data_IF_970312697388
#
_entry.id   IF_970312697388
#
_cell.length_a   1.000
_cell.length_b   1.000
_cell.length_c   1.000
_cell.angle_alpha   90.00
_cell.angle_beta   90.00
_cell.angle_gamma   90.00
#
_symmetry.space_group_name_H-M   'P 1'
#
loop_
_entity.id
_entity.type
_entity.pdbx_description
1 polymer ?
#
# COMPACT_ATOMS: atom_id res chain seq x y z
N UNK A 1 -20.02 -0.59 -2.64
CA UNK A 1 -18.70 0.13 -3.04
C UNK A 1 -17.38 -0.05 -2.67
N UNK A 2 -16.81 -1.01 -0.83
CA UNK A 2 -15.59 -1.46 -0.63
C UNK A 2 -15.14 -2.83 -1.64
N UNK A 3 -15.48 -2.29 -2.82
CA UNK A 3 -14.87 -3.73 -3.90
C UNK A 3 -14.54 -3.12 -5.34
N UNK A 4 -14.24 -1.43 -5.89
CA UNK A 4 -13.93 -1.22 -6.78
C UNK A 4 -12.56 -0.35 -6.91
N UNK A 5 -11.76 -1.07 -6.01
CA UNK A 5 -10.17 -0.19 -5.97
C UNK A 5 -9.66 -1.28 -6.58
N UNK A 6 -9.74 -2.43 -6.93
CA UNK A 6 -8.31 -3.43 -7.36
C UNK A 6 -7.11 -2.74 -8.53
N UNK A 7 -7.28 -2.19 -9.34
CA UNK A 7 -6.71 -1.54 -10.57
C UNK A 7 -5.70 -0.44 -9.79
N UNK A 8 -5.88 0.53 -9.21
CA UNK A 8 -5.03 1.41 -8.90
C UNK A 8 -3.98 0.26 -8.02
N UNK A 9 -4.08 -0.81 -7.56
CA UNK A 9 -3.06 -1.49 -6.08
C UNK A 9 -1.93 -1.98 -7.12
N UNK A 10 -2.32 -2.13 -8.72
CA UNK A 10 -1.38 -2.97 -8.81
C UNK A 10 -0.38 -1.41 -10.06
N UNK A 11 -0.85 -0.56 -9.79
CA UNK A 11 0.51 1.18 -9.61
C UNK A 11 0.45 1.15 -8.46
N UNK A 12 0.46 0.22 -7.07
CA UNK A 12 0.93 0.93 -5.74
C UNK A 12 1.74 -1.05 -5.71
N UNK A 13 2.13 -1.81 -6.92
CA UNK A 13 3.49 -2.90 -6.30
C UNK A 13 4.50 -2.53 -6.35
N UNK A 14 4.97 -0.87 -6.58
CA UNK A 14 5.97 -0.50 -5.95
C UNK A 14 6.31 -0.54 -4.24
N UNK A 15 5.03 -0.12 -3.84
CA UNK A 15 5.13 0.28 -2.37
C UNK A 15 5.55 -1.18 -1.96
N UNK A 16 5.69 -2.66 -1.76
CA UNK A 16 6.35 -3.34 -1.42
C UNK A 16 7.50 -4.06 -1.60
N UNK A 17 8.37 -3.29 -2.46
CA UNK A 17 9.65 -3.44 -2.74
C UNK A 17 10.35 -2.39 -1.74
N UNK A 18 11.37 -2.91 -1.34
CA UNK A 18 11.90 -2.41 -0.17
C UNK A 18 13.16 -0.98 -1.18
N UNK A 19 13.38 0.07 -0.83
CA UNK A 19 13.99 1.60 -1.54
C UNK A 19 15.24 0.75 -1.89
N UNK A 20 16.04 0.98 -2.71
CA UNK A 20 17.01 0.88 -3.24
C UNK A 20 17.72 2.21 -3.90
N UNK A 21 19.00 2.51 -4.26
CA UNK A 21 19.57 3.24 -5.82
C UNK A 21 20.68 2.89 -6.52
N UNK A 22 21.94 3.36 -7.02
CA UNK A 22 21.27 4.16 -8.59
C UNK A 22 21.55 4.23 -9.58
N UNK A 23 22.11 5.07 -10.62
CA UNK A 23 22.85 5.03 -12.10
C UNK A 23 22.86 3.73 -13.01
N UNK A 24 22.71 3.15 -14.23
CA UNK A 24 22.35 3.98 -15.23
C UNK A 24 22.59 3.88 -17.00
N UNK A 25 22.61 2.75 -17.07
CA UNK A 25 23.07 2.41 -18.58
C UNK A 25 22.18 1.25 -19.56
N UNK A 26 22.07 1.25 -20.33
CA UNK A 26 20.97 0.72 -21.16
C UNK A 26 20.72 -0.73 -21.50
N UNK A 27 19.68 -1.09 -21.14
CA UNK A 27 19.16 -2.15 -20.75
C UNK A 27 18.85 -3.42 -21.58
N UNK A 28 20.22 -3.80 -22.45
CA UNK A 28 20.50 -4.82 -23.36
C UNK A 28 20.85 -5.93 -23.26
N UNK A 29 22.00 -5.87 -22.26
CA UNK A 29 22.92 -6.96 -21.65
C UNK A 29 23.62 -6.69 -20.18
N UNK A 30 22.64 -5.47 -19.47
CA UNK A 30 23.51 -5.13 -18.45
C UNK A 30 23.74 -6.44 -17.49
N UNK A 31 24.62 -6.02 -16.59
CA UNK A 31 24.76 -6.73 -15.15
C UNK A 31 23.40 -6.36 -14.06
N UNK A 32 23.39 -7.95 -12.95
CA UNK A 32 22.48 -7.69 -11.94
C UNK A 32 22.61 -6.07 -11.11
N UNK A 33 23.72 -5.78 -10.76
CA UNK A 33 23.88 -4.71 -10.17
C UNK A 33 23.55 -3.64 -11.18
N UNK A 34 23.86 -3.24 -12.47
CA UNK A 34 23.63 -2.17 -12.92
C UNK A 34 22.46 -2.54 -13.74
N UNK A 35 21.60 -3.21 -13.64
CA UNK A 35 19.93 -3.47 -13.81
C UNK A 35 19.47 -3.06 -13.33
N UNK A 36 19.73 -3.25 -11.17
CA UNK A 36 18.85 -2.56 -10.26
C UNK A 36 19.45 -1.22 -10.37
N UNK A 37 20.64 -0.81 -10.13
CA UNK A 37 21.46 0.83 -10.14
C UNK A 37 20.81 1.54 -11.38
N UNK A 38 20.51 0.80 -12.44
CA UNK A 38 19.74 1.47 -13.72
C UNK A 38 18.04 1.84 -13.24
N UNK A 39 17.36 0.85 -12.64
CA UNK A 39 16.06 0.89 -12.17
C UNK A 39 15.81 2.39 -11.47
N UNK A 40 16.99 2.62 -10.49
CA UNK A 40 16.75 3.81 -10.03
C UNK A 40 17.49 5.04 -9.48
N UNK A 41 17.95 5.49 -10.64
CA UNK A 41 18.40 6.39 -11.58
C UNK A 41 16.89 7.30 -11.78
N UNK A 42 16.60 6.15 -12.71
CA UNK A 42 15.29 6.48 -12.59
C UNK A 42 14.15 7.13 -11.68
N UNK A 43 14.33 6.48 -10.50
CA UNK A 43 13.32 6.77 -9.29
C UNK A 43 13.91 8.30 -9.06
N UNK A 44 15.21 8.39 -8.46
CA UNK A 44 15.71 9.14 -7.93
C UNK A 44 15.43 11.11 -8.77
N UNK A 45 15.30 10.51 -10.39
CA UNK A 45 15.40 11.69 -11.44
C UNK A 45 14.06 11.65 -11.85
N UNK A 46 13.05 11.25 -11.11
CA UNK A 46 11.56 11.15 -11.21
C UNK A 46 11.17 10.81 -13.21
N UNK A 47 12.27 9.78 -13.44
CA UNK A 47 11.90 9.06 -15.03
C UNK A 47 11.56 7.67 -14.22
N UNK A 48 10.08 7.73 -14.24
CA UNK A 48 9.11 6.50 -13.83
C UNK A 48 9.49 5.18 -15.13
N UNK A 49 9.63 5.97 -16.63
CA UNK A 49 9.73 5.07 -17.58
C UNK A 49 10.96 3.89 -17.32
N UNK A 50 12.16 4.05 -15.84
CA UNK A 50 13.13 3.37 -15.59
C UNK A 50 11.92 2.34 -15.13
N UNK A 51 11.31 2.29 -13.81
CA UNK A 51 10.28 1.30 -13.77
C UNK A 51 9.47 0.50 -14.67
N UNK A 52 9.18 0.73 -15.24
CA UNK A 52 8.44 0.37 -16.60
C UNK A 52 9.42 -0.61 -17.12
N UNK A 53 11.00 -0.30 -17.75
CA UNK A 53 11.82 -0.62 -18.51
C UNK A 53 12.65 -1.61 -17.88
N UNK A 54 12.21 -1.82 -16.42
CA UNK A 54 13.02 -2.95 -15.70
C UNK A 54 11.86 -3.73 -15.84
N UNK A 55 11.06 -4.14 -15.59
CA UNK A 55 10.21 -4.92 -15.99
C UNK A 55 10.32 -5.85 -17.30
N UNK A 56 10.38 -7.36 -17.60
CA UNK A 56 10.22 -8.42 -18.33
C UNK A 56 9.43 -8.07 -19.35
N UNK A 57 9.22 -8.09 -20.79
CA UNK A 57 8.44 -8.02 -21.83
C UNK A 57 7.17 -8.90 -21.62
N UNK A 58 6.87 -9.54 -20.82
CA UNK A 58 5.84 -10.72 -20.67
C UNK A 58 5.12 -10.03 -19.56
N UNK A 59 5.89 -9.65 -18.27
CA UNK A 59 5.36 -9.21 -17.24
C UNK A 59 4.71 -7.59 -17.70
N UNK A 60 5.40 -6.53 -18.28
CA UNK A 60 5.02 -5.16 -19.29
C UNK A 60 3.49 -5.79 -19.81
N UNK A 61 3.28 -6.92 -20.84
CA UNK A 61 2.43 -7.29 -21.13
C UNK A 61 1.22 -7.88 -20.07
N UNK A 62 1.42 -8.62 -19.20
CA UNK A 62 0.43 -8.92 -17.97
C UNK A 62 -0.23 -7.73 -17.63
N UNK A 63 0.42 -6.67 -17.44
CA UNK A 63 -0.39 -5.57 -16.80
C UNK A 63 -1.05 -4.58 -18.05
N UNK A 64 -0.62 -4.44 -18.85
CA UNK A 64 -1.56 -4.08 -19.94
C UNK A 64 -2.88 -4.82 -20.31
N UNK A 65 -2.32 -5.98 -20.22
CA UNK A 65 -3.27 -6.83 -20.61
C UNK A 65 -4.70 -6.78 -19.51
N UNK A 66 -3.83 -6.82 -18.23
CA UNK A 66 -4.64 -6.44 -17.41
C UNK A 66 -6.02 -5.59 -16.87
N UNK A 67 -5.43 -3.88 -17.45
CA UNK A 67 -5.63 -2.95 -17.47
C UNK A 67 -7.11 -2.79 -19.22
N UNK A 68 -6.92 -3.53 -19.94
CA UNK A 68 -7.67 -3.99 -21.11
C UNK A 68 -8.48 -4.75 -20.77
N UNK A 69 -8.47 -5.86 -19.96
CA UNK A 69 -9.35 -6.79 -19.81
C UNK A 69 -10.40 -6.21 -18.68
N UNK A 70 -10.05 -5.44 -17.75
CA UNK A 70 -10.86 -4.51 -17.17
C UNK A 70 -11.50 -3.57 -17.55
N UNK A 71 -11.13 -2.94 -18.61
CA UNK A 71 -11.74 -1.81 -19.20
C UNK A 71 -13.37 -2.41 -20.70
N UNK A 72 -12.84 -3.62 -20.83
CA UNK A 72 -13.81 -4.43 -21.49
C UNK A 72 -15.06 -4.95 -20.55
N UNK A 73 -14.44 -5.04 -19.31
CA UNK A 73 -15.66 -5.88 -18.52
C UNK A 73 -16.44 -4.83 -17.58
N UNK A 74 -16.15 -3.39 -17.72
CA UNK A 74 -16.04 -2.12 -16.85
C UNK A 74 -18.04 -1.47 -17.11
N UNK A 75 -18.57 -1.02 -16.77
CA UNK A 75 -19.43 0.00 -16.96
C UNK A 75 -18.81 1.22 -17.58
N UNK A 76 -19.14 2.15 -18.57
CA UNK A 76 -18.52 3.05 -19.10
C UNK A 76 -18.76 4.44 -18.58
N UNK A 77 -20.37 4.25 -17.66
CA UNK A 77 -21.29 5.65 -17.25
C UNK A 77 -20.76 5.62 -15.87
N UNK A 78 -20.41 4.57 -15.12
CA UNK A 78 -19.99 4.34 -14.01
C UNK A 78 -18.63 4.75 -14.17
N UNK A 79 -17.82 4.34 -14.99
CA UNK A 79 -15.92 4.61 -15.02
C UNK A 79 -15.79 5.96 -14.96
N UNK A 80 -16.43 6.61 -16.50
CA UNK A 80 -16.21 7.85 -17.07
C UNK A 80 -16.55 9.03 -16.03
N UNK A 81 -18.00 8.75 -15.81
CA UNK A 81 -18.83 9.40 -14.63
C UNK A 81 -18.09 10.25 -13.46
N UNK A 82 -17.02 8.67 -12.95
CA UNK A 82 -15.90 8.65 -12.03
C UNK A 82 -15.11 9.82 -11.89
N UNK A 83 -14.72 9.86 -13.29
CA UNK A 83 -13.67 10.60 -13.69
C UNK A 83 -13.54 12.14 -13.64
N UNK A 84 -14.78 12.30 -14.40
CA UNK A 84 -15.51 13.40 -14.80
C UNK A 84 -15.68 13.84 -13.44
N UNK A 85 -16.48 13.03 -12.53
CA UNK A 85 -16.59 13.77 -11.19
C UNK A 85 -14.83 14.26 -10.40
N UNK A 86 -14.18 13.31 -10.66
CA UNK A 86 -12.76 13.57 -10.06
C UNK A 86 -11.77 15.00 -10.79
N UNK A 87 -12.18 15.26 -11.94
CA UNK A 87 -11.77 16.36 -13.09
C UNK A 87 -12.15 17.34 -12.15
N UNK A 88 -13.70 17.46 -12.24
CA UNK A 88 -14.37 18.73 -11.69
C UNK A 88 -13.99 18.98 -10.40
N UNK A 89 -13.69 17.94 -9.30
CA UNK A 89 -13.09 17.69 -7.74
C UNK A 89 -11.61 18.50 -7.98
N UNK A 90 -10.91 18.31 -8.62
CA UNK A 90 -9.29 18.33 -9.08
C UNK A 90 -9.44 20.09 -9.50
N UNK A 91 -10.25 20.45 -10.36
CA UNK A 91 -10.46 21.56 -10.47
C UNK A 91 -11.09 22.95 -9.34
N UNK A 92 -11.97 22.29 -8.76
CA UNK A 92 -12.17 23.12 -7.73
C UNK A 92 -11.10 23.34 -6.66
N UNK A 93 -10.99 21.75 -6.10
CA UNK A 93 -9.74 22.31 -5.36
C UNK A 93 -8.31 23.14 -5.47
N UNK A 94 -7.94 23.46 -7.43
CA UNK A 94 -7.03 24.33 -7.64
C UNK A 94 -7.55 26.17 -7.44
N UNK A 95 -9.15 25.68 -8.02
CA UNK A 95 -9.58 27.22 -8.39
C UNK A 95 -10.18 28.12 -7.04
N UNK A 96 -10.40 27.14 -6.17
CA UNK A 96 -11.47 27.33 -4.67
C UNK A 96 -9.74 27.89 -3.73
N UNK A 97 -8.74 27.00 -3.72
CA UNK A 97 -8.03 26.70 -2.83
C UNK A 97 -8.23 28.15 -1.28
N UNK A 98 -7.73 28.86 -1.97
CA UNK A 98 -8.05 30.06 -0.27
C UNK A 98 -9.28 29.59 -0.03
N UNK A 99 -10.67 29.68 -0.44
CA UNK A 99 -11.67 29.41 0.11
C UNK A 99 -11.48 28.44 1.30
N UNK A 100 -11.15 26.85 0.81
CA UNK A 100 -11.00 25.67 1.42
C UNK A 100 -9.93 25.48 2.76
N UNK A 101 -9.05 26.28 2.38
CA UNK A 101 -7.71 27.02 3.78
C UNK A 101 -8.31 27.86 5.10
N UNK A 102 -9.18 29.12 4.18
CA UNK A 102 -10.01 29.89 4.70
C UNK A 102 -10.96 28.60 5.92
N UNK A 103 -11.14 27.46 5.49
CA UNK A 103 -12.58 27.34 5.96
C UNK A 103 -12.04 26.68 7.57
N UNK A 104 -12.74 27.52 8.74
CA UNK A 104 -12.62 27.03 9.64
C UNK A 104 -12.71 25.51 10.11
N UNK A 105 -13.19 24.16 9.73
CA UNK A 105 -13.07 23.12 10.02
C UNK A 105 -11.36 22.64 9.53
N UNK A 106 -10.95 23.48 8.26
CA UNK A 106 -9.10 23.27 7.92
C UNK A 106 -8.60 23.85 8.65
N UNK A 107 -8.92 24.83 9.48
CA UNK A 107 -7.97 25.86 10.56
C UNK A 107 -8.08 25.04 11.61
N UNK A 108 -9.00 24.12 12.01
CA UNK A 108 -8.95 22.85 13.20
C UNK A 108 -8.17 22.12 12.98
N UNK A 109 -7.41 21.54 11.88
CA UNK A 109 -6.40 20.44 11.56
C UNK A 109 -4.87 21.01 12.72
N UNK A 110 -4.04 19.99 13.24
CA UNK A 110 -3.32 20.11 13.82
C UNK A 110 -1.77 20.31 12.74
N UNK A 111 -2.04 21.32 12.06
CA UNK A 111 -0.91 21.71 11.17
C UNK A 111 -0.77 23.17 10.66
N UNK A 112 0.29 23.98 11.20
CA UNK A 112 0.29 24.99 10.45
C UNK A 112 0.13 25.89 9.00
N UNK A 113 -1.13 26.74 9.04
CA UNK A 113 -1.47 27.40 7.49
C UNK A 113 -0.46 27.04 6.88
N UNK A 114 0.34 28.02 7.02
CA UNK A 114 2.17 27.72 6.11
C UNK A 114 2.35 26.35 5.16
N UNK A 115 2.41 25.17 6.08
CA UNK A 115 2.38 24.10 6.28
C UNK A 115 1.26 23.28 5.05
N UNK A 116 0.00 23.99 5.61
CA UNK A 116 -1.43 23.44 4.56
C UNK A 116 -0.92 23.92 3.26
N UNK A 117 -0.46 25.33 3.43
CA UNK A 117 -0.33 26.01 2.42
C UNK A 117 0.43 25.46 0.72
N UNK A 118 2.02 25.24 1.51
CA UNK A 118 2.81 24.12 0.98
C UNK A 118 2.48 22.95 0.13
N UNK A 119 1.89 22.22 1.31
CA UNK A 119 1.65 21.05 0.91
C UNK A 119 0.47 20.47 0.21
N UNK A 120 -0.63 21.45 -0.46
CA UNK A 120 -2.05 21.86 -1.09
C UNK A 120 -1.31 21.63 -2.48
N UNK A 121 -0.59 22.34 -3.18
CA UNK A 121 -0.30 22.77 -4.35
C UNK A 121 -0.02 20.97 -4.78
N UNK A 122 1.33 20.46 -4.57
CA UNK A 122 1.61 18.94 -4.84
C UNK A 122 0.71 18.24 -4.65
N UNK A 123 -0.49 17.91 -3.80
CA UNK A 123 -1.26 16.94 -3.30
C UNK A 123 -2.50 17.75 -4.12
N UNK A 124 -2.81 18.46 -4.59
CA UNK A 124 -4.01 18.91 -6.36
C UNK A 124 -3.35 18.53 -7.29
N UNK A 125 -1.83 18.34 -7.43
CA UNK A 125 -1.58 18.23 -9.24
C UNK A 125 -1.02 16.53 -8.74
N UNK A 126 -0.99 15.69 -7.62
CA UNK A 126 -1.47 14.64 -7.61
C UNK A 126 -2.75 13.83 -8.16
N UNK A 127 -3.91 14.17 -7.81
CA UNK A 127 -4.82 14.03 -7.68
C UNK A 127 -5.24 14.56 -9.51
N UNK A 128 -4.77 15.83 -9.77
CA UNK A 128 -4.70 16.38 -11.30
C UNK A 128 -4.76 15.57 -12.40
N UNK A 129 -3.45 14.66 -12.01
CA UNK A 129 -2.10 13.93 -13.02
C UNK A 129 -3.20 12.68 -13.10
N UNK A 130 -3.61 12.08 -12.24
CA UNK A 130 -4.19 10.68 -12.44
C UNK A 130 -5.99 10.96 -12.94
N UNK A 131 -6.54 12.01 -12.59
CA UNK A 131 -7.65 12.21 -12.95
C UNK A 131 -7.67 12.66 -14.82
N UNK A 132 -6.72 12.99 -15.57
CA UNK A 132 -6.78 13.31 -16.41
C UNK A 132 -6.01 12.58 -17.46
N UNK A 133 -4.85 11.78 -16.46
CA UNK A 133 -4.16 10.43 -17.08
C UNK A 133 -4.58 9.74 -18.53
N UNK A 134 -3.94 8.45 -18.93
CA UNK A 134 -4.55 7.38 -19.80
C UNK A 134 -5.51 6.83 -19.17
N UNK A 135 -5.52 6.44 -17.78
CA UNK A 135 -6.70 5.78 -17.07
C UNK A 135 -8.00 6.70 -17.22
N UNK A 136 -8.02 8.27 -17.84
CA UNK A 136 -9.18 8.98 -17.47
C UNK A 136 -10.12 8.34 -18.34
N UNK A 137 -10.36 7.53 -18.67
CA UNK A 137 -11.94 7.32 -19.42
C UNK A 137 -11.43 5.53 -19.99
N UNK A 138 -12.47 4.99 -19.84
CA UNK A 138 -12.96 3.41 -19.84
C UNK A 138 -12.01 3.46 -21.51
N UNK A 139 -12.49 4.17 -22.74
CA UNK A 139 -11.61 3.98 -23.97
C UNK A 139 -10.47 4.58 -23.81
N UNK A 140 -9.80 5.26 -23.26
CA UNK A 140 -8.39 5.57 -23.20
C UNK A 140 -7.93 4.03 -22.43
N UNK A 141 -8.41 3.27 -21.52
CA UNK A 141 -7.87 2.09 -20.89
C UNK A 141 -7.86 1.07 -21.98
N UNK A 142 -8.87 0.68 -22.61
CA UNK A 142 -9.04 -0.57 -24.19
C UNK A 142 -7.57 0.04 -24.61
N UNK A 143 -6.92 0.61 -24.62
CA UNK A 143 -5.56 0.83 -25.49
C UNK A 143 -4.64 1.55 -24.58
N UNK A 144 -4.39 0.77 -22.72
CA UNK A 144 -3.72 1.49 -21.82
C UNK A 144 -2.30 0.86 -22.14
N UNK A 145 -1.43 1.53 -22.40
CA UNK A 145 0.25 1.44 -22.10
C UNK A 145 0.68 1.54 -20.96
N UNK A 146 1.36 1.11 -20.25
CA UNK A 146 2.17 1.43 -19.00
C UNK A 146 3.43 2.19 -18.94
N UNK A 147 4.03 1.99 -20.45
CA UNK A 147 5.24 2.69 -20.56
C UNK A 147 5.05 3.96 -20.91
N UNK A 148 3.56 4.61 -21.75
CA UNK A 148 2.95 5.62 -22.08
C UNK A 148 2.64 6.82 -20.83
N UNK A 149 2.10 5.66 -19.66
CA UNK A 149 1.46 6.01 -18.47
C UNK A 149 2.54 6.27 -17.93
N UNK A 150 3.86 5.93 -17.44
CA UNK A 150 4.78 6.10 -16.74
C UNK A 150 5.81 7.44 -16.87
N UNK A 151 6.41 6.91 -18.05
CA UNK A 151 6.80 8.16 -18.79
C UNK A 151 6.40 9.59 -18.81
N UNK A 152 4.69 9.68 -18.56
CA UNK A 152 3.71 10.65 -18.77
C UNK A 152 3.49 11.33 -17.47
N UNK A 153 2.29 10.35 -16.99
CA UNK A 153 1.71 10.19 -15.54
C UNK A 153 2.50 10.03 -14.24
N UNK A 154 3.19 9.20 -14.09
CA UNK A 154 4.12 8.51 -13.50
C UNK A 154 5.26 9.74 -13.05
N UNK A 155 6.08 10.12 -14.40
CA UNK A 155 6.95 11.47 -13.79
C UNK A 155 6.32 12.36 -13.44
N UNK A 156 4.95 13.00 -13.23
CA UNK A 156 4.08 13.95 -12.69
C UNK A 156 3.87 13.60 -11.47
N UNK A 157 4.01 12.36 -11.26
CA UNK A 157 3.45 11.63 -9.57
C UNK A 157 4.58 11.46 -8.77
N UNK A 158 5.98 10.92 -9.15
CA UNK A 158 6.83 11.31 -8.82
C UNK A 158 7.34 12.61 -8.50
N UNK A 159 7.29 13.14 -9.65
CA UNK A 159 7.83 14.87 -9.08
C UNK A 159 7.10 15.14 -7.94
N UNK A 160 5.93 15.31 -7.44
CA UNK A 160 4.95 15.61 -6.76
C UNK A 160 5.26 15.21 -5.24
N UNK A 161 5.44 13.74 -5.46
CA UNK A 161 5.52 12.86 -3.94
C UNK A 161 7.55 13.58 -3.23
N UNK A 162 7.61 13.72 -4.31
CA UNK A 162 9.19 14.13 -3.79
C UNK A 162 9.06 15.47 -3.54
N UNK A 163 8.28 16.25 -3.93
CA UNK A 163 7.84 17.66 -3.23
C UNK A 163 7.32 17.85 -2.07
N UNK A 164 6.32 16.44 -2.04
CA UNK A 164 5.62 16.29 -0.25
C UNK A 164 6.44 15.69 0.35
N UNK A 165 8.06 14.88 0.27
CA UNK A 165 8.86 14.22 0.95
C UNK A 165 9.55 15.21 1.50
N UNK A 166 10.09 16.31 0.57
CA UNK A 166 11.27 17.51 0.68
C UNK A 166 10.54 18.49 2.12
N UNK A 167 9.32 18.22 2.07
CA UNK A 167 8.30 19.12 3.47
C UNK A 167 8.12 18.19 4.26
N UNK A 168 8.02 16.92 4.72
CA UNK A 168 7.91 16.31 5.66
C UNK A 168 9.08 16.29 6.75
N UNK A 169 8.55 16.46 7.91
CA UNK A 169 9.59 16.59 8.85
C UNK A 169 10.60 15.25 8.82
N UNK A 170 12.04 15.56 8.53
CA UNK A 170 13.08 14.28 9.21
C UNK A 170 13.52 14.34 10.14
N UNK A 171 13.71 13.40 10.68
CA UNK A 171 14.70 13.26 11.61
C UNK A 171 15.88 14.25 11.80
N UNK A 172 16.61 14.99 13.07
CA UNK A 172 17.95 15.47 13.26
C UNK A 172 19.14 14.23 13.07
N UNK A 173 19.59 14.52 12.12
CA UNK A 173 20.72 13.51 11.47
C UNK A 173 20.14 12.04 10.39
N UNK A 174 19.60 11.98 10.12
CA UNK A 174 18.75 10.94 8.90
C UNK A 174 19.07 11.86 7.56
N UNK A 175 19.75 11.25 6.65
CA UNK A 175 19.26 11.43 5.08
C UNK A 175 17.68 10.98 4.64
N UNK A 176 17.31 12.37 4.24
CA UNK A 176 16.22 12.48 3.26
C UNK A 176 16.00 11.04 1.83
N UNK A 177 14.78 11.01 2.26
CA UNK A 177 14.43 10.00 0.56
C UNK A 177 15.09 10.19 -0.32
N UNK A 178 15.38 11.68 -0.96
CA UNK A 178 15.82 11.71 -1.57
C UNK A 178 17.77 12.02 -1.83
N UNK A 179 18.16 12.02 -0.23
CA UNK A 179 19.48 11.87 -0.20
C UNK A 179 19.86 10.48 -0.36
N UNK A 180 19.34 9.96 0.15
CA UNK A 180 19.25 7.94 0.52
C UNK A 180 19.23 7.84 -0.82
N UNK A 181 18.18 7.77 -1.53
CA UNK A 181 18.04 6.58 -3.09
C UNK A 181 19.56 7.67 -3.62
N UNK A 182 20.18 8.80 -3.51
CA UNK A 182 21.54 9.24 -4.22
C UNK A 182 22.87 8.92 -4.24
N UNK A 183 22.93 8.44 -2.90
CA UNK A 183 23.85 7.62 -2.30
C UNK A 183 23.99 6.35 -2.17
N UNK A 184 22.95 5.65 -2.59
CA UNK A 184 23.13 4.41 -2.29
C UNK A 184 23.57 3.63 -3.49
N UNK A 185 24.12 2.57 -2.62
CA UNK A 185 24.97 1.58 -3.65
C UNK A 185 25.07 0.04 -3.62
N UNK A 186 24.78 -0.20 -4.93
CA UNK A 186 24.55 -2.13 -5.43
C UNK A 186 25.81 -2.30 -5.75
N UNK A 187 26.25 -3.66 -5.27
CA UNK A 187 27.53 -3.84 -5.79
C UNK A 187 27.11 -5.74 -6.02
N UNK A 188 27.88 -6.11 -6.75
CA UNK A 188 27.55 -7.76 -7.11
C UNK A 188 28.63 -8.69 -5.89
N UNK A 189 27.92 -9.34 -5.08
CA UNK A 189 28.52 -10.34 -4.20
C UNK A 189 28.94 -11.61 -5.08
N UNK A 190 27.66 -12.04 -5.94
CA UNK A 190 27.95 -13.06 -6.27
C UNK A 190 27.06 -13.01 -7.35
N UNK A 191 27.61 -14.14 -8.93
CA UNK A 191 26.40 -14.42 -10.21
C UNK A 191 26.83 -16.01 -10.70
N UNK A 192 25.65 -16.60 -10.76
CA UNK A 192 25.77 -17.92 -10.95
C UNK A 192 25.03 -18.35 -12.19
N UNK A 193 25.41 -17.87 -13.39
CA UNK A 193 24.64 -17.99 -14.83
C UNK A 193 23.76 -17.10 -15.08
N UNK A 194 22.59 -17.14 -14.54
CA UNK A 194 21.03 -16.86 -14.25
C UNK A 194 20.76 -16.29 -13.18
N UNK A 195 21.59 -16.70 -12.03
CA UNK A 195 21.01 -16.10 -10.69
C UNK A 195 22.51 -14.85 -10.34
N UNK A 196 21.73 -14.67 -9.10
CA UNK A 196 22.71 -13.52 -8.57
C UNK A 196 22.52 -12.67 -7.20
N UNK A 197 23.66 -12.58 -6.55
CA UNK A 197 23.42 -11.61 -5.03
C UNK A 197 23.59 -10.45 -5.36
N UNK A 198 22.86 -9.57 -4.82
CA UNK A 198 23.73 -8.04 -4.80
C UNK A 198 23.28 -7.97 -3.17
N UNK A 199 24.49 -6.75 -3.00
CA UNK A 199 24.75 -5.96 -1.90
C UNK A 199 24.04 -4.66 -1.81
N UNK A 200 23.30 -3.92 -0.80
CA UNK A 200 22.90 -2.84 -1.50
C UNK A 200 23.14 -1.68 -0.25
N UNK A 201 23.94 -0.86 -0.10
CA UNK A 201 24.60 -0.13 0.68
C UNK A 201 23.61 1.62 0.86
N UNK A 202 22.71 1.65 1.47
CA UNK A 202 21.97 3.09 1.81
C UNK A 202 22.70 3.69 2.71
N UNK A 203 22.70 5.43 2.94
CA UNK A 203 22.65 6.11 4.09
C UNK A 203 21.85 5.65 5.47
N UNK A 204 22.44 5.53 6.61
CA UNK A 204 21.63 5.56 7.81
C UNK A 204 20.77 3.90 7.74
N UNK A 205 21.02 3.11 7.23
CA UNK A 205 20.68 1.40 7.24
C UNK A 205 21.72 0.96 7.50
N UNK A 206 21.12 -0.78 7.41
CA UNK A 206 22.71 -1.75 7.15
C UNK A 206 22.31 -2.54 5.55
N UNK A 207 23.87 -2.83 5.09
CA UNK A 207 23.27 -3.08 4.37
C UNK A 207 23.07 -4.06 4.29
N UNK A 208 22.04 -4.25 2.78
CA UNK A 208 20.91 -5.76 2.62
C UNK A 208 21.98 -6.71 1.22
N UNK A 209 21.53 -7.65 1.48
CA UNK A 209 22.07 -8.56 0.26
C UNK A 209 20.68 -9.29 -0.38
N UNK A 210 19.98 -8.50 -1.56
CA UNK A 210 18.79 -8.96 -2.51
C UNK A 210 19.53 -10.54 -3.31
N UNK A 211 18.35 -10.87 -3.90
CA UNK A 211 18.88 -12.39 -4.74
C UNK A 211 18.24 -11.85 -6.20
N UNK A 212 18.89 -11.81 -7.41
CA UNK A 212 18.17 -11.32 -8.27
C UNK A 212 18.49 -12.37 -9.30
N UNK A 213 16.99 -12.45 -10.06
CA UNK A 213 17.51 -14.00 -11.47
C UNK A 213 17.39 -12.82 -12.82
N UNK A 214 17.80 -13.45 -14.16
CA UNK A 214 17.25 -13.23 -15.29
C UNK A 214 15.99 -13.88 -15.60
N UNK A 215 15.35 -12.54 -15.85
CA UNK A 215 13.83 -13.24 -16.62
C UNK A 215 14.04 -12.39 -17.98
N UNK A 216 13.81 -13.29 -18.84
CA UNK A 216 13.44 -12.67 -20.45
C UNK A 216 14.99 -11.65 -20.75
N UNK A 217 15.76 -12.18 -20.23
CA UNK A 217 17.43 -10.92 -20.55
C UNK A 217 17.43 -9.66 -19.71
N UNK A 218 16.49 -9.79 -18.86
CA UNK A 218 16.53 -8.75 -17.51
C UNK A 218 16.65 -9.32 -16.39
N UNK A 219 17.56 -8.45 -15.49
CA UNK A 219 17.47 -9.13 -13.74
C UNK A 219 16.55 -8.76 -12.98
N UNK A 220 15.85 -8.69 -12.16
CA UNK A 220 14.90 -8.54 -11.55
C UNK A 220 14.73 -9.60 -10.13
N UNK A 221 14.11 -8.99 -8.88
CA UNK A 221 14.43 -9.39 -7.65
C UNK A 221 13.68 -10.44 -8.08
N UNK A 222 14.82 -12.07 -7.02
CA UNK A 222 14.12 -13.11 -6.98
C UNK A 222 12.22 -13.31 -6.35
N UNK A 223 12.23 -12.59 -5.47
CA UNK A 223 11.09 -12.69 -4.58
C UNK A 223 9.52 -11.58 -5.46
N UNK A 224 9.98 -11.38 -6.40
CA UNK A 224 9.26 -10.55 -7.20
C UNK A 224 9.26 -11.20 -8.72
N UNK A 225 10.21 -12.08 -8.98
CA UNK A 225 9.65 -13.24 -9.77
C UNK A 225 9.20 -14.68 -9.68
N UNK A 226 9.47 -14.86 -8.19
CA UNK A 226 8.64 -16.11 -7.73
C UNK A 226 6.94 -15.95 -7.58
N UNK A 227 6.54 -14.65 -7.44
CA UNK A 227 5.26 -14.16 -7.01
C UNK A 227 4.86 -14.06 -7.77
N UNK A 228 5.62 -13.07 -9.07
CA UNK A 228 4.46 -12.42 -10.31
C UNK A 228 3.00 -13.41 -10.66
N UNK A 229 3.31 -14.58 -11.37
CA UNK A 229 2.37 -15.35 -11.86
C UNK A 229 1.27 -15.59 -10.17
N UNK A 230 1.46 -15.68 -9.34
CA UNK A 230 0.41 -15.65 -8.50
C UNK A 230 -0.18 -14.70 -8.42
N UNK A 231 0.45 -13.16 -8.11
CA UNK A 231 -0.13 -11.81 -7.82
C UNK A 231 -1.22 -11.55 -9.66
N UNK A 232 -0.46 -11.86 -10.86
CA UNK A 232 -1.45 -12.08 -12.01
C UNK A 232 -2.41 -12.71 -12.22
N UNK A 233 -2.50 -14.04 -11.91
CA UNK A 233 -3.38 -15.09 -11.13
C UNK A 233 -4.69 -14.64 -10.85
N UNK A 234 -4.32 -13.75 -9.17
CA UNK A 234 -4.83 -13.45 -8.64
C UNK A 234 -5.99 -12.36 -8.82
N UNK A 235 -5.22 -10.91 -9.70
CA UNK A 235 -5.83 -10.14 -10.05
C UNK A 235 -6.72 -10.40 -11.23
N UNK A 236 -6.40 -11.45 -11.82
CA UNK A 236 -7.06 -11.76 -13.08
C UNK A 236 -8.33 -12.68 -12.29
N UNK A 237 -8.53 -13.12 -11.22
CA UNK A 237 -9.52 -13.89 -10.67
C UNK A 237 -10.47 -12.50 -10.12
N UNK A 238 -9.60 -11.47 -9.33
CA UNK A 238 -10.52 -10.31 -8.88
C UNK A 238 -11.08 -9.77 -10.19
N UNK A 239 -10.62 -9.54 -11.27
CA UNK A 239 -11.12 -9.31 -12.40
C UNK A 239 -12.25 -9.98 -13.24
N UNK A 240 -12.61 -11.41 -13.01
CA UNK A 240 -13.39 -12.39 -12.99
C UNK A 240 -14.86 -12.22 -12.68
N UNK A 241 -14.17 -11.99 -11.29
CA UNK A 241 -15.47 -11.23 -10.25
C UNK A 241 -16.49 -10.49 -10.43
N UNK A 242 -15.65 -9.45 -11.11
CA UNK A 242 -16.38 -8.40 -12.48
C UNK A 242 -17.77 -8.93 -13.08
N UNK A 243 -18.74 -9.74 -12.61
CA UNK A 243 -19.40 -9.90 -13.82
C UNK A 243 -20.80 -8.75 -14.07
N UNK A 244 -21.25 -8.31 -15.24
CA UNK A 244 -22.44 -7.63 -15.71
C UNK A 244 -23.27 -7.43 -14.86
N UNK A 245 -23.92 -8.63 -13.97
CA UNK A 245 -24.60 -8.86 -12.69
C UNK A 245 -24.35 -8.10 -12.16
N UNK A 246 -23.08 -8.29 -11.12
CA UNK A 246 -22.93 -7.42 -9.86
C UNK A 246 -22.64 -5.51 -10.45
N UNK A 247 -22.15 -5.60 -11.56
CA UNK A 247 -22.15 -4.25 -12.15
C UNK A 247 -23.59 -3.81 -11.84
N UNK A 248 -24.64 -4.48 -12.69
CA UNK A 248 -26.15 -3.68 -12.94
C UNK A 248 -26.83 -3.66 -11.55
N UNK A 249 -26.13 -4.92 -10.66
CA UNK A 249 -27.20 -4.78 -9.52
C UNK A 249 -27.04 -3.69 -8.72
N UNK A 250 -25.71 -2.96 -8.46
CA UNK A 250 -25.19 -1.86 -7.73
C UNK A 250 -25.78 -0.48 -8.74
N UNK A 251 -25.50 -0.74 -9.87
CA UNK A 251 -25.20 0.77 -10.96
C UNK A 251 -26.33 1.85 -11.04
N UNK A 252 -27.34 1.88 -10.00
CA UNK A 252 -28.56 3.04 -10.14
C UNK A 252 -28.15 3.15 -8.75
N UNK A 253 -27.50 2.70 -7.85
CA UNK A 253 -26.98 3.50 -6.30
C UNK A 253 -25.49 4.14 -6.69
N UNK A 254 -24.61 3.56 -7.43
CA UNK A 254 -23.52 4.06 -7.77
C UNK A 254 -24.30 5.54 -8.29
N UNK A 255 -24.93 5.42 -9.60
CA UNK A 255 -24.52 6.43 -10.13
C UNK A 255 -25.58 7.28 -9.80
N UNK A 256 -26.87 6.96 -8.56
CA UNK A 256 -27.36 8.21 -7.61
C UNK A 256 -26.02 8.69 -6.63
N UNK A 257 -25.21 8.03 -6.16
CA UNK A 257 -24.09 8.59 -5.30
C UNK A 257 -22.87 9.79 -6.57
N UNK A 258 -22.85 9.70 -7.29
CA UNK A 258 -22.04 9.79 -8.31
C UNK A 258 -23.20 11.25 -8.32
N UNK A 259 -24.46 10.89 -8.72
CA UNK A 259 -25.11 12.70 -9.17
C UNK A 259 -25.20 13.37 -7.92
N UNK A 260 -25.65 13.02 -6.51
CA UNK A 260 -25.48 13.24 -5.08
C UNK A 260 -24.17 14.27 -5.76
N UNK A 261 -22.92 13.71 -5.76
CA UNK A 261 -21.63 14.50 -5.61
C UNK A 261 -21.28 15.62 -6.49
N UNK A 262 -22.03 15.40 -7.96
CA UNK A 262 -21.71 16.33 -9.17
C UNK A 262 -22.39 17.35 -8.24
N UNK A 263 -23.68 17.03 -7.85
CA UNK A 263 -24.88 18.30 -7.47
C UNK A 263 -24.17 18.67 -6.39
N UNK A 264 -23.46 18.12 -5.40
CA UNK A 264 -22.35 19.46 -4.19
C UNK A 264 -21.31 20.08 -5.10
N UNK A 265 -20.51 19.21 -5.88
CA UNK A 265 -19.91 19.96 -6.98
C UNK A 265 -20.11 21.39 -7.64
N UNK A 266 -21.57 21.23 -7.97
CA UNK A 266 -21.61 22.42 -8.82
C UNK A 266 -22.03 23.44 -7.91
N UNK A 267 -22.90 23.08 -6.84
CA UNK A 267 -22.56 24.11 -5.72
C UNK A 267 -21.23 24.70 -5.67
N UNK A 268 -20.50 24.14 -5.00
CA UNK A 268 -19.34 24.64 -4.45
C UNK A 268 -18.14 25.41 -5.48
N UNK A 269 -18.84 24.84 -7.42
CA UNK A 269 -17.98 25.21 -8.39
C UNK A 269 -18.70 26.85 -8.84
N UNK A 270 -20.03 26.67 -8.11
CA UNK A 270 -21.03 28.05 -8.68
C UNK A 270 -20.72 28.97 -7.47
N UNK A 271 -20.73 28.94 -6.22
CA UNK A 271 -20.46 30.01 -5.31
C UNK A 271 -19.24 30.81 -5.46
N UNK A 272 -19.72 32.09 -5.16
CA UNK A 272 -19.40 33.88 -5.72
C UNK A 272 -18.69 33.64 -4.36
N UNK A 273 -18.89 33.38 -3.24
CA UNK A 273 -18.28 34.14 -2.05
C UNK A 273 -17.62 32.69 -1.37
N UNK A 274 -16.96 33.04 -0.03
CA UNK A 274 -16.58 32.11 0.13
C UNK A 274 -17.14 31.53 1.62
N UNK A 275 -18.57 32.33 2.06
CA UNK A 275 -19.31 32.09 2.54
C UNK A 275 -20.59 30.77 2.10
N UNK A 276 -21.00 30.79 0.63
CA UNK A 276 -21.72 30.41 -0.12
C UNK A 276 -20.83 28.80 0.16
N UNK A 277 -19.01 29.07 0.01
CA UNK A 277 -18.52 27.84 -0.52
C UNK A 277 -18.62 27.05 0.60
N UNK A 278 -17.99 27.88 1.88
CA UNK A 278 -18.49 27.38 3.66
C UNK A 278 -19.08 26.41 3.50
N UNK A 279 -20.79 26.95 3.84
CA UNK A 279 -22.38 26.96 3.87
C UNK A 279 -22.22 25.49 3.23
N UNK A 280 -21.36 24.66 1.99
CA UNK A 280 -21.84 23.97 1.16
C UNK A 280 -20.41 22.88 1.64
N UNK A 281 -19.29 23.49 1.96
CA UNK A 281 -18.06 22.00 1.92
C UNK A 281 -18.43 22.03 3.98
N UNK A 282 -18.60 22.63 4.61
CA UNK A 282 -18.71 22.34 6.25
C UNK A 282 -19.67 21.14 6.12
N UNK A 283 -21.14 21.18 5.79
CA UNK A 283 -21.44 20.19 5.73
C UNK A 283 -20.56 18.78 5.67
N UNK A 284 -20.06 18.68 4.04
CA UNK A 284 -19.22 17.46 3.97
C UNK A 284 -17.98 17.17 4.58
N UNK A 285 -17.45 18.35 5.34
CA UNK A 285 -15.59 17.74 6.27
C UNK A 285 -16.55 17.45 7.44
N UNK A 286 -17.84 18.09 7.55
CA UNK A 286 -18.47 16.86 9.07
C UNK A 286 -18.78 15.82 8.88
N UNK A 287 -19.57 15.38 7.74
CA UNK A 287 -19.78 14.16 7.33
C UNK A 287 -18.70 13.59 6.85
N UNK A 288 -17.29 13.83 6.42
CA UNK A 288 -16.19 13.04 6.09
C UNK A 288 -15.48 13.04 7.88
N UNK A 289 -15.13 13.89 7.98
CA UNK A 289 -15.23 13.62 9.68
C UNK A 289 -15.78 11.92 10.33
N UNK A 290 -17.17 12.79 10.40
CA UNK A 290 -18.03 11.27 11.01
C UNK A 290 -17.70 9.64 10.60
N UNK A 291 -17.44 10.13 9.08
CA UNK A 291 -16.97 8.80 8.39
C UNK A 291 -16.07 8.59 8.98
N UNK A 292 -14.78 9.15 8.93
CA UNK A 292 -13.56 8.62 9.45
C UNK A 292 -13.67 8.45 10.98
N UNK A 293 -14.12 8.97 11.71
CA UNK A 293 -14.21 8.45 13.45
C UNK A 293 -15.14 7.35 13.05
N UNK A 294 -16.22 6.62 12.67
CA UNK A 294 -16.80 5.74 11.99
C UNK A 294 -15.91 4.44 11.87
N UNK A 295 -14.97 4.61 10.97
CA UNK A 295 -13.72 4.20 10.70
C UNK A 295 -12.87 3.65 11.72
N UNK A 296 -12.21 4.88 12.18
CA UNK A 296 -11.18 4.40 13.67
C UNK A 296 -11.98 3.64 14.84
N UNK A 297 -13.43 4.06 14.70
CA UNK A 297 -13.86 3.12 15.27
C UNK A 297 -14.07 1.84 15.38
N UNK A 298 -14.96 1.58 13.90
CA UNK A 298 -14.62 0.11 13.17
C UNK A 298 -13.35 -0.29 13.16
N UNK A 299 -12.12 0.39 12.91
CA UNK A 299 -10.51 -0.52 13.21
C UNK A 299 -9.59 0.07 14.56
N UNK A 300 -10.76 0.26 15.49
CA UNK A 300 -10.51 0.12 17.11
C UNK A 300 -11.20 -0.48 17.77
N UNK A 301 -12.39 -1.11 16.79
CA UNK A 301 -13.08 -2.52 17.39
C UNK A 301 -11.97 -3.39 16.44
N UNK A 302 -11.45 -4.82 16.41
CA UNK A 302 -10.75 -5.97 15.92
C UNK A 302 -12.02 -6.05 14.39
N UNK A 303 -11.30 -5.93 13.22
CA UNK A 303 -11.90 -5.54 12.33
C UNK A 303 -13.02 -6.91 11.85
N UNK A 304 -13.87 -7.56 12.20
CA UNK A 304 -14.69 -8.68 11.89
C UNK A 304 -15.42 -7.82 10.65
N UNK A 305 -14.28 -8.28 9.19
CA UNK A 305 -15.35 -8.45 8.42
C UNK A 305 -15.15 -7.32 7.15
N UNK A 306 -14.43 -7.06 6.56
CA UNK A 306 -13.69 -6.25 5.40
C UNK A 306 -12.67 -5.72 4.67
N UNK A 307 -12.23 -6.62 3.37
CA UNK A 307 -11.06 -6.89 2.93
C UNK A 307 -10.37 -5.24 3.03
N UNK A 308 -9.27 -5.03 3.55
CA UNK A 308 -8.39 -4.10 3.57
C UNK A 308 -7.01 -4.38 2.58
N UNK A 309 -7.36 -4.58 1.16
CA UNK A 309 -6.05 -5.39 0.56
C UNK A 309 -5.63 -4.68 -0.15
N UNK A 310 -4.12 -4.23 0.91
CA UNK A 310 -2.43 -4.25 0.45
C UNK A 310 -1.60 -5.76 0.47
N UNK A 311 -1.02 -5.69 0.00
CA UNK A 311 -0.15 -6.47 0.12
C UNK A 311 0.76 -7.11 1.30
N UNK A 312 -0.29 -7.52 2.10
CA UNK A 312 0.39 -7.95 3.46
C UNK A 312 1.20 -9.10 2.97
N UNK A 313 1.95 -9.57 3.39
CA UNK A 313 3.14 -10.71 3.34
C UNK A 313 2.62 -11.73 4.43
N UNK A 314 1.72 -13.00 4.37
CA UNK A 314 1.29 -13.58 5.17
C UNK A 314 -0.27 -13.38 5.15
N UNK A 315 -1.14 -14.64 4.96
CA UNK A 315 -2.42 -14.51 4.77
C UNK A 315 -2.98 -14.68 6.23
N UNK A 316 -3.55 -13.49 7.10
CA UNK A 316 -4.04 -13.97 8.36
C UNK A 316 -5.36 -14.47 8.03
N UNK A 317 -5.32 -15.70 8.23
CA UNK A 317 -6.77 -16.93 8.20
C UNK A 317 -7.61 -16.44 9.17
N UNK A 318 -8.80 -17.07 8.75
CA UNK A 318 -9.86 -16.33 9.92
C UNK A 318 -9.99 -17.21 10.71
N UNK A 319 -9.87 -16.50 12.20
CA UNK A 319 -9.61 -16.87 13.57
C UNK A 319 -10.92 -17.76 14.00
N UNK A 320 -10.77 -19.33 14.43
CA UNK A 320 -11.81 -19.47 15.08
C UNK A 320 -11.62 -19.29 16.57
N UNK A 321 -12.13 -18.49 17.17
CA UNK A 321 -12.17 -18.40 18.59
C UNK A 321 -12.28 -19.29 19.37
N UNK A 322 -12.40 -20.77 19.38
CA UNK A 322 -12.55 -22.18 19.57
C UNK A 322 -10.77 -22.59 19.02
N UNK A 323 -10.24 -22.06 18.95
CA UNK A 323 -8.92 -21.96 18.25
C UNK A 323 -7.70 -20.98 18.70
N UNK A 324 -8.04 -20.37 18.92
CA UNK A 324 -7.36 -19.49 19.52
C UNK A 324 -6.38 -19.45 20.71
N UNK A 325 -5.55 -19.52 20.80
CA UNK A 325 -4.68 -19.33 22.26
C UNK A 325 -4.22 -18.18 22.52
N UNK A 326 -4.37 -17.44 23.74
CA UNK A 326 -3.49 -16.75 24.34
C UNK A 326 -1.81 -16.85 25.37
N UNK A 327 -1.31 -16.88 24.71
CA UNK A 327 0.27 -16.83 25.72
C UNK A 327 0.26 -15.31 26.72
N UNK A 328 0.47 -15.29 27.50
CA UNK A 328 0.33 -14.22 28.68
C UNK A 328 1.83 -14.25 29.15
N UNK A 329 2.88 -13.10 28.97
CA UNK A 329 4.15 -12.53 30.02
C UNK A 329 4.25 -11.78 30.00
N UNK A 330 4.25 -11.64 31.90
CA UNK A 330 4.12 -10.38 33.05
C UNK A 330 5.37 -9.53 32.54
N UNK A 331 5.72 -9.52 31.61
CA UNK A 331 6.85 -8.85 31.62
C UNK A 331 6.92 -7.79 29.70
N UNK A 332 6.92 -6.31 29.52
CA UNK A 332 6.88 -5.78 28.73
C UNK A 332 8.44 -6.31 27.84
N UNK A 333 8.45 -6.78 26.53
CA UNK A 333 8.76 -6.78 25.61
C UNK A 333 9.49 -6.60 24.04
N UNK A 334 10.40 -5.66 24.17
CA UNK A 334 10.71 -4.90 22.87
C UNK A 334 10.73 -6.21 21.64
N UNK A 335 10.30 -5.62 20.45
CA UNK A 335 10.48 -6.21 19.09
C UNK A 335 11.61 -7.45 19.50
N UNK A 336 12.42 -7.25 19.43
CA UNK A 336 13.89 -7.69 19.20
C UNK A 336 14.00 -8.72 20.42
N UNK A 337 13.12 -8.68 21.37
CA UNK A 337 12.93 -9.23 22.54
C UNK A 337 11.67 -10.64 22.26
N UNK A 338 10.55 -10.19 21.54
CA UNK A 338 9.56 -11.00 21.01
C UNK A 338 10.33 -12.18 19.78
N UNK A 339 11.23 -11.31 18.60
CA UNK A 339 11.39 -12.25 17.76
C UNK A 339 11.50 -14.03 18.08
N UNK A 340 12.89 -13.79 19.04
CA UNK A 340 12.94 -15.61 19.11
C UNK A 340 12.12 -16.10 20.25
N UNK A 341 11.33 -15.27 20.62
CA UNK A 341 9.91 -15.91 21.07
C UNK A 341 8.54 -16.58 20.02
N UNK A 342 8.92 -15.46 19.01
CA UNK A 342 7.90 -16.41 17.93
C UNK A 342 8.30 -17.49 17.00
N UNK A 343 9.62 -17.47 17.24
CA UNK A 343 10.33 -18.53 16.46
C UNK A 343 10.06 -20.02 17.12
N UNK A 344 10.23 -19.65 18.04
CA UNK A 344 10.00 -20.88 19.59
C UNK A 344 8.23 -21.30 19.59
N UNK A 345 7.59 -19.90 19.12
CA UNK A 345 5.99 -20.53 18.99
C UNK A 345 5.77 -20.98 17.93
N UNK A 346 6.31 -20.83 16.50
CA UNK A 346 6.13 -21.80 15.34
C UNK A 346 6.58 -23.12 15.25
N UNK A 347 7.68 -22.98 16.07
CA UNK A 347 8.45 -24.41 16.15
C UNK A 347 7.25 -25.36 17.44
N UNK A 348 6.42 -24.19 18.07
CA UNK A 348 5.86 -25.31 19.50
C UNK A 348 4.21 -25.86 18.42
N UNK A 349 3.74 -25.22 17.28
CA UNK A 349 2.43 -25.38 17.15
C UNK A 349 2.48 -27.08 16.22
N UNK A 350 1.36 -27.86 16.02
CA UNK A 350 1.13 -29.10 15.33
C UNK A 350 1.30 -28.37 13.32
N UNK A 351 1.48 -26.98 13.03
CA UNK A 351 1.11 -26.85 11.58
C UNK A 351 1.48 -25.69 11.44
N UNK A 352 3.16 -25.31 11.39
CA UNK A 352 4.06 -23.88 11.17
C UNK A 352 3.55 -23.00 9.73
N UNK A 353 3.27 -23.38 8.94
CA UNK A 353 2.50 -22.92 7.37
C UNK A 353 1.47 -22.35 7.69
N UNK A 354 0.02 -22.97 8.82
CA UNK A 354 -0.86 -22.02 9.00
C UNK A 354 -1.39 -21.56 10.44
N UNK A 355 -0.32 -21.28 11.01
CA UNK A 355 -0.33 -20.11 12.14
C UNK A 355 -0.03 -18.92 11.67
N UNK A 356 -1.26 -18.06 12.22
CA UNK A 356 -1.37 -16.82 12.87
C UNK A 356 -0.37 -16.78 14.36
N UNK A 357 0.56 -15.23 14.71
CA UNK A 357 0.83 -14.78 15.89
C UNK A 357 0.43 -13.34 15.50
N UNK A 358 -0.16 -13.18 16.72
CA UNK A 358 -0.64 -11.54 17.17
C UNK A 358 0.50 -10.88 18.06
N UNK A 359 1.61 -10.11 18.10
CA UNK A 359 2.05 -9.35 19.85
C UNK A 359 1.19 -8.50 19.70
N UNK A 360 0.92 -8.06 21.51
CA UNK A 360 0.35 -7.33 21.59
C UNK A 360 0.74 -7.06 23.27
N UNK A 361 1.24 -5.31 23.16
CA UNK A 361 1.25 -5.07 24.42
C UNK A 361 0.28 -4.93 25.17
N UNK A 362 0.08 -4.91 26.50
CA UNK A 362 -0.97 -4.29 27.35
C UNK A 362 -0.31 -3.52 28.55
N UNK A 363 0.02 -2.53 28.91
CA UNK A 363 1.01 -1.79 29.88
C UNK A 363 1.96 -2.79 30.27
N UNK A 364 2.52 -3.75 30.97
CA UNK A 364 3.70 -3.88 31.68
C UNK A 364 4.00 -5.81 30.71
N UNK A 365 2.48 -6.30 30.42
CA UNK A 365 2.57 -7.71 30.02
C UNK A 365 2.68 -7.59 28.19
N UNK A 366 3.43 -8.69 27.94
CA UNK A 366 3.36 -9.08 26.89
C UNK A 366 2.26 -10.57 26.23
N UNK A 367 1.76 -10.13 24.62
CA UNK A 367 0.60 -11.20 24.98
C UNK A 367 0.77 -11.78 23.65
N UNK A 368 0.55 -12.59 23.47
CA UNK A 368 0.27 -13.46 21.68
C UNK A 368 -0.52 -14.29 21.55
N UNK A 369 -1.30 -13.75 20.43
CA UNK A 369 -2.56 -14.60 20.12
C UNK A 369 -2.11 -15.22 19.14
N UNK A 370 -2.17 -16.94 19.77
CA UNK A 370 -1.94 -17.84 18.40
C UNK A 370 -2.92 -19.00 17.82
N UNK A 371 -3.37 -18.81 16.43
CA UNK A 371 -3.98 -20.04 16.18
C UNK A 371 -4.23 -20.31 14.52
N UNK A 372 -4.05 -21.44 14.54
CA UNK A 372 -4.71 -22.56 14.90
C UNK A 372 -3.97 -23.07 16.04
N UNK A 373 -4.51 -23.17 17.30
CA UNK A 373 -4.10 -24.28 17.99
C UNK A 373 -5.39 -25.32 18.60
N UNK A 374 -4.95 -26.86 18.04
CA UNK A 374 -6.68 -27.15 18.90
C UNK A 374 -6.30 -27.78 20.76
N UNK A 375 -5.32 -28.45 21.00
CA UNK A 375 -5.15 -28.75 22.29
C UNK A 375 -4.17 -27.56 22.82
N UNK A 376 -4.63 -26.69 24.11
CA UNK A 376 -4.33 -25.91 24.89
C UNK A 376 -3.01 -26.65 25.87
N UNK A 377 -3.05 -27.84 26.57
CA UNK A 377 -2.70 -28.50 27.39
C UNK A 377 -1.36 -29.11 26.93
N UNK A 378 -1.74 -29.47 25.57
CA UNK A 378 -0.67 -30.01 24.49
C UNK A 378 0.35 -29.37 24.02
N UNK A 379 -0.24 -28.18 23.75
CA UNK A 379 0.62 -26.87 23.39
C UNK A 379 1.86 -26.52 24.42
N UNK A 380 0.57 -26.32 25.62
CA UNK A 380 1.35 -25.84 26.65
C UNK A 380 2.78 -26.55 27.46
N UNK A 381 3.03 -27.71 26.57
CA UNK A 381 4.08 -28.77 26.66
C UNK A 381 4.92 -28.70 25.74
N UNK A 382 4.61 -28.23 24.85
CA UNK A 382 5.69 -28.01 23.75
C UNK A 382 6.85 -26.79 23.79
N UNK A 383 6.30 -25.37 24.59
CA UNK A 383 6.55 -24.09 24.52
C UNK A 383 8.44 -24.54 25.64
N UNK A 384 9.01 -24.05 25.22
CA UNK A 384 10.65 -24.07 25.33
C UNK A 384 11.42 -22.45 25.45
N UNK A 385 10.54 -21.29 25.25
CA UNK A 385 11.20 -20.32 25.57
C UNK A 385 11.00 -19.80 27.49
N UNK A 386 10.16 -20.28 27.95
CA UNK A 386 10.32 -20.23 29.45
C UNK A 386 9.36 -21.54 29.75
N UNK A 387 8.99 -21.20 31.20
CA UNK A 387 7.94 -22.20 31.94
C UNK A 387 6.43 -21.80 32.09
N UNK A 388 5.30 -22.53 31.65
CA UNK A 388 4.03 -22.24 31.93
C UNK A 388 4.24 -22.03 33.10
N UNK A 389 3.56 -21.07 33.77
CA UNK A 389 3.10 -20.91 35.18
C UNK A 389 1.71 -21.51 35.21
N UNK A 390 0.72 -20.69 34.96
CA UNK A 390 -0.52 -21.50 35.10
C UNK A 390 -1.27 -21.42 33.29
N UNK A 391 -1.95 -22.85 33.18
CA UNK A 391 -2.84 -23.13 32.08
C UNK A 391 -4.37 -22.61 32.27
N UNK A 392 -4.63 -22.32 31.60
CA UNK A 392 -6.41 -22.56 31.44
C UNK A 392 -7.05 -22.99 30.35
N UNK A 393 -7.59 -24.16 30.41
CA UNK A 393 -8.08 -24.44 29.09
C UNK A 393 -9.45 -24.02 28.67
N UNK A 394 -10.28 -23.33 29.46
CA UNK A 394 -11.15 -22.76 29.46
C UNK A 394 -11.25 -21.09 28.71
N UNK A 395 -10.32 -20.34 29.45
CA UNK A 395 -10.14 -19.08 28.76
C UNK A 395 -9.21 -19.44 27.51
N UNK A 396 -8.36 -20.48 27.57
CA UNK A 396 -8.02 -20.94 26.19
C UNK A 396 -6.38 -19.85 26.44
N UNK A 397 -5.82 -19.75 27.65
CA UNK A 397 -4.78 -18.97 27.81
C UNK A 397 -3.84 -19.20 28.95
N UNK A 398 -2.30 -19.26 28.15
CA UNK A 398 -0.96 -19.95 29.01
C UNK A 398 0.02 -18.62 29.40
N UNK A 399 -0.09 -18.71 31.06
CA UNK A 399 0.78 -17.43 31.61
C UNK A 399 2.14 -17.96 31.86
N UNK A 400 3.11 -17.74 31.02
CA UNK A 400 4.58 -17.89 31.27
C UNK A 400 5.62 -17.17 31.74
N UNK A 401 6.19 -17.85 32.72
CA UNK A 401 7.55 -17.50 33.20
C UNK A 401 8.62 -17.40 32.17
N UNK A 402 9.34 -16.34 31.82
CA UNK A 402 10.47 -16.71 30.91
C UNK A 402 11.70 -17.18 31.83
N UNK A 403 12.31 -18.06 31.38
CA UNK A 403 13.85 -18.27 31.95
C UNK A 403 14.61 -17.20 31.69
N UNK A 404 15.61 -16.87 32.53
CA UNK A 404 16.33 -16.03 32.82
C UNK A 404 18.01 -16.43 31.82
#
# INVERSE_FOLDING_TARGET
MKKLIPLFALLFLVSSLPLLSGCGKSAGNSGPAESMQALLNGVENQQMEAVWQFLPASYQQDVNSLAQDFASKMDPEIYNGAFETGQRLAKILKEKKEYILNNQMIQRVPLPPEKLGELWNPTVNIISALVNSDLSSLDKLKSFDGGNFMSTTGNQLAKNMVALSDLAPKPDGEASFSEKLKETKVTVVSTDGDTATIRIEAPDEEPKEEQMVKVEGKWIPQNLADNWQKAMADARSKLSGLTPETLTENKQQVLAMLKMVNDTLAQLESAKTEEEFNNTLTPVLMMALMGSQNLIGQMGQPMMGGPVGGPSLGESMPVDPNQLVTIIIEKKLTNAEQDPIIEQILLSVDDSEQVNIEPMAEGETTIFKISPVADVEAFAKKIKFGKPAKVDPKTRSITVELDN
#
